data_IF_823665213974
#
_entry.id   IF_823665213974
#
_cell.length_a   1.000
_cell.length_b   1.000
_cell.length_c   1.000
_cell.angle_alpha   90.00
_cell.angle_beta   90.00
_cell.angle_gamma   90.00
#
_symmetry.space_group_name_H-M   'P 1'
#
loop_
_entity.id
_entity.type
_entity.pdbx_description
1 polymer ?
#
# COMPACT_ATOMS: atom_id res chain seq x y z
N UNK A 1 21.29 3.11 -5.03
CA UNK A 1 20.14 4.20 -4.69
C UNK A 1 18.92 3.39 -4.40
N UNK A 2 18.30 4.24 -2.84
CA UNK A 2 17.28 3.71 -2.69
C UNK A 2 16.17 4.62 -3.45
N UNK A 3 15.31 3.89 -4.64
CA UNK A 3 14.56 4.61 -4.93
C UNK A 3 13.15 5.25 -4.50
N UNK A 4 12.92 6.49 -4.17
CA UNK A 4 12.31 6.69 -3.32
C UNK A 4 10.78 6.31 -3.67
N UNK A 5 9.54 5.84 -3.22
CA UNK A 5 7.90 5.51 -4.08
C UNK A 5 7.94 6.58 -4.86
N UNK A 6 6.99 6.27 -5.76
CA UNK A 6 6.67 6.74 -7.36
C UNK A 6 5.68 7.65 -6.84
N UNK A 7 4.70 7.60 -5.92
CA UNK A 7 3.90 8.99 -5.05
C UNK A 7 4.96 10.24 -4.66
N UNK A 8 5.87 9.64 -3.92
CA UNK A 8 7.00 10.52 -3.06
C UNK A 8 7.55 11.16 -4.32
N UNK A 9 7.77 10.81 -5.64
CA UNK A 9 8.51 11.44 -6.61
C UNK A 9 8.15 12.73 -7.74
N UNK A 10 6.35 12.68 -7.11
CA UNK A 10 5.46 13.38 -7.78
C UNK A 10 5.78 15.10 -6.77
N UNK A 11 5.63 14.85 -5.65
CA UNK A 11 5.70 16.06 -4.72
C UNK A 11 6.97 16.46 -4.45
N UNK A 12 8.20 15.90 -4.68
CA UNK A 12 9.81 16.24 -4.51
C UNK A 12 10.42 16.61 -4.79
N UNK A 13 10.61 17.03 -6.19
CA UNK A 13 12.09 17.44 -6.92
C UNK A 13 11.75 19.24 -5.95
N UNK A 14 13.05 19.26 -6.06
CA UNK A 14 13.26 20.32 -5.53
C UNK A 14 12.98 21.82 -6.42
N UNK A 15 12.10 21.40 -7.61
CA UNK A 15 11.74 22.20 -8.52
C UNK A 15 10.11 22.64 -7.96
N UNK A 16 10.03 23.02 -6.92
CA UNK A 16 8.86 24.21 -6.83
C UNK A 16 8.26 24.26 -8.26
N UNK A 17 7.51 23.60 -8.63
CA UNK A 17 6.77 24.45 -9.70
C UNK A 17 5.97 25.21 -9.47
N UNK A 18 5.99 26.65 -10.67
CA UNK A 18 5.83 27.63 -9.93
C UNK A 18 3.80 27.44 -9.83
N UNK A 19 3.32 26.92 -10.44
CA UNK A 19 1.68 26.43 -9.65
C UNK A 19 1.45 26.20 -8.28
N UNK A 20 2.23 25.27 -7.42
CA UNK A 20 2.08 24.85 -5.99
C UNK A 20 2.21 25.99 -5.16
N UNK A 21 2.86 27.65 -5.79
CA UNK A 21 2.81 28.77 -5.44
C UNK A 21 1.25 29.73 -5.14
N UNK A 22 0.93 29.48 -6.28
CA UNK A 22 -0.38 30.14 -6.37
C UNK A 22 -1.77 28.98 -5.87
N UNK A 23 -1.23 28.10 -5.27
CA UNK A 23 -2.62 26.65 -5.32
C UNK A 23 -2.37 26.79 -3.33
N UNK A 24 -1.60 27.27 -2.85
CA UNK A 24 -1.30 27.75 -1.50
C UNK A 24 -1.95 28.72 -0.86
N UNK A 25 -2.50 29.36 -1.51
CA UNK A 25 -3.83 30.23 -1.17
C UNK A 25 -5.02 29.71 -1.40
N UNK A 26 -5.22 28.67 -1.72
CA UNK A 26 -7.11 27.81 -1.33
C UNK A 26 -6.63 26.53 -0.34
N UNK A 27 -7.30 26.99 0.83
CA UNK A 27 -6.97 26.57 2.22
C UNK A 27 -7.24 24.84 2.15
N UNK A 28 -8.34 24.57 1.15
CA UNK A 28 -8.26 22.85 0.89
C UNK A 28 -7.15 22.31 0.44
N UNK A 29 -7.09 22.76 -0.98
CA UNK A 29 -5.20 22.33 -1.48
C UNK A 29 -3.81 22.45 -1.02
N UNK A 30 -3.99 23.61 -0.06
CA UNK A 30 -2.39 23.30 0.92
C UNK A 30 -2.45 22.40 1.51
N UNK A 31 -3.83 21.71 2.39
CA UNK A 31 -3.49 20.92 3.30
C UNK A 31 -3.28 19.46 2.46
N UNK A 32 -3.71 19.74 1.64
CA UNK A 32 -3.82 18.27 0.28
C UNK A 32 -1.94 18.28 0.39
N UNK A 33 -1.80 19.47 -0.57
CA UNK A 33 -0.05 19.67 -0.95
C UNK A 33 1.00 19.77 0.48
N UNK A 34 0.54 20.28 1.43
CA UNK A 34 1.33 20.27 2.92
C UNK A 34 1.59 18.63 3.24
N UNK A 35 0.23 17.93 3.53
CA UNK A 35 0.30 16.50 3.74
C UNK A 35 1.07 15.66 2.55
N UNK A 36 1.31 15.60 1.34
CA UNK A 36 2.26 15.33 0.50
C UNK A 36 3.90 15.42 0.14
N UNK A 37 3.67 16.83 0.76
CA UNK A 37 5.33 17.46 1.28
C UNK A 37 5.77 16.83 2.41
N UNK A 38 5.05 16.46 3.57
CA UNK A 38 5.22 16.33 4.71
C UNK A 38 5.60 14.40 4.54
N UNK A 39 5.22 13.48 3.63
CA UNK A 39 5.55 12.33 3.65
C UNK A 39 7.08 12.52 2.67
N UNK A 40 6.55 13.21 1.58
CA UNK A 40 8.69 13.23 1.27
C UNK A 40 9.39 13.93 2.10
N UNK A 41 9.44 15.20 3.05
CA UNK A 41 9.93 14.96 3.75
C UNK A 41 10.33 14.30 4.96
N UNK A 42 9.66 13.37 5.43
CA UNK A 42 9.36 12.17 6.20
C UNK A 42 10.46 10.99 5.71
N UNK A 43 10.99 11.02 4.00
CA UNK A 43 11.47 10.03 3.86
C UNK A 43 12.57 10.15 3.46
N UNK A 44 12.69 11.69 2.92
CA UNK A 44 14.41 12.11 3.24
C UNK A 44 14.78 12.15 4.51
N UNK A 45 14.32 12.69 5.34
CA UNK A 45 14.65 12.58 6.94
C UNK A 45 15.02 10.96 7.28
N UNK A 46 14.37 10.05 7.17
CA UNK A 46 14.66 8.41 7.38
C UNK A 46 15.94 7.90 6.30
N UNK A 47 15.82 8.43 4.92
CA UNK A 47 16.84 8.16 4.50
C UNK A 47 18.41 8.62 5.15
N UNK A 48 18.34 10.15 5.12
CA UNK A 48 19.07 10.99 6.15
C UNK A 48 19.56 10.28 7.21
N UNK A 49 18.56 9.86 7.88
CA UNK A 49 19.03 9.11 9.69
C UNK A 49 19.42 7.51 9.16
N UNK A 50 19.16 7.14 8.06
CA UNK A 50 19.85 5.64 7.79
C UNK A 50 21.77 5.48 6.80
N UNK A 51 21.56 7.05 6.69
CA UNK A 51 23.08 7.26 6.92
C UNK A 51 24.32 7.25 8.13
N UNK A 52 23.33 7.79 9.18
CA UNK A 52 24.46 7.65 10.34
C UNK A 52 24.90 6.28 10.69
N UNK A 53 26.49 6.81 10.54
CA UNK A 53 27.23 5.62 11.38
C UNK A 53 27.36 5.96 12.55
N UNK A 54 27.26 6.84 13.45
CA UNK A 54 27.36 6.76 14.73
C UNK A 54 25.95 5.94 15.52
N UNK A 55 25.04 6.12 15.13
CA UNK A 55 24.00 5.60 15.56
C UNK A 55 23.33 4.42 14.84
N UNK A 56 23.76 2.85 14.81
CA UNK A 56 23.51 2.05 14.39
C UNK A 56 21.33 1.77 14.98
N UNK A 57 21.58 2.29 16.23
CA UNK A 57 19.72 1.99 16.31
C UNK A 57 19.10 2.76 15.71
N UNK A 58 19.17 4.05 15.27
CA UNK A 58 18.52 5.00 14.97
C UNK A 58 18.72 4.59 13.45
N UNK A 59 19.37 4.42 12.93
CA UNK A 59 19.60 3.84 11.16
C UNK A 59 18.34 2.35 11.06
N UNK A 60 18.66 1.48 12.11
CA UNK A 60 17.77 0.72 11.87
C UNK A 60 16.61 1.00 12.58
N UNK A 61 16.01 1.90 12.74
CA UNK A 61 14.77 2.19 12.88
C UNK A 61 13.98 3.01 12.24
N UNK A 62 15.09 3.64 11.31
CA UNK A 62 14.49 4.75 10.59
C UNK A 62 14.21 3.58 8.94
N UNK A 63 14.91 2.70 9.10
CA UNK A 63 14.89 1.61 7.89
C UNK A 63 13.63 0.80 7.69
N UNK A 64 13.41 0.46 9.02
CA UNK A 64 12.28 -0.06 9.28
C UNK A 64 11.11 0.42 8.94
N UNK A 65 10.85 1.95 9.10
CA UNK A 65 9.99 2.96 9.62
C UNK A 65 10.21 3.13 7.89
N UNK A 66 10.64 3.35 7.01
CA UNK A 66 11.07 3.43 5.49
C UNK A 66 10.15 1.81 4.99
N UNK A 67 10.03 1.09 5.31
CA UNK A 67 10.55 -0.27 4.88
C UNK A 67 8.31 -0.16 4.87
N UNK A 68 8.33 -0.03 6.53
CA UNK A 68 6.53 -0.11 6.70
C UNK A 68 5.93 1.19 6.08
N UNK A 69 6.72 2.49 5.95
CA UNK A 69 5.74 3.28 5.08
C UNK A 69 5.94 2.82 3.34
N UNK A 70 6.56 2.48 2.90
CA UNK A 70 6.61 1.38 1.38
C UNK A 70 5.95 0.67 1.20
N UNK A 71 5.59 -0.54 2.34
CA UNK A 71 4.78 -1.52 2.14
C UNK A 71 3.50 -0.69 2.09
N UNK A 72 3.21 0.31 2.79
CA UNK A 72 1.64 0.78 3.09
C UNK A 72 1.00 1.84 2.48
N UNK A 73 2.15 2.13 1.28
CA UNK A 73 1.35 3.32 0.60
C UNK A 73 1.86 2.45 -0.50
N UNK A 74 2.55 1.75 -0.97
CA UNK A 74 2.89 1.10 -2.47
C UNK A 74 2.07 -0.75 -2.52
N UNK A 75 2.84 -1.09 -1.99
CA UNK A 75 2.79 -2.82 -1.93
C UNK A 75 1.16 -3.12 -1.26
N UNK A 76 0.57 -2.99 -0.63
CA UNK A 76 -0.52 -3.02 0.19
C UNK A 76 -1.40 -2.43 -1.22
N UNK A 77 -1.57 -1.41 -1.42
CA UNK A 77 -2.59 -1.20 -2.33
C UNK A 77 -2.51 -1.67 -3.78
N UNK A 78 -1.31 -2.15 -4.25
CA UNK A 78 -0.97 -2.91 -5.42
C UNK A 78 -1.81 -4.49 -5.37
N UNK A 79 -2.17 -4.73 -4.28
CA UNK A 79 -2.83 -6.34 -4.48
C UNK A 79 -3.73 -6.31 -5.49
N UNK A 80 -3.71 -7.28 -6.10
CA UNK A 80 -4.85 -7.72 -6.64
C UNK A 80 -6.58 -8.20 -5.86
N UNK A 81 -7.70 -7.40 -6.12
CA UNK A 81 -8.40 -8.13 -5.58
C UNK A 81 -9.12 -9.52 -5.81
N UNK A 82 -8.72 -10.61 -4.64
CA UNK A 82 -9.01 -12.21 -5.05
C UNK A 82 -10.44 -12.18 -5.26
N UNK A 83 -11.30 -11.46 -5.15
CA UNK A 83 -13.30 -11.31 -5.05
C UNK A 83 -13.35 -11.25 -6.81
N UNK A 84 -12.36 -10.49 -8.01
CA UNK A 84 -12.46 -9.98 -8.71
C UNK A 84 -12.91 -11.37 -9.40
N UNK A 85 -12.28 -12.42 -9.91
CA UNK A 85 -12.28 -13.34 -10.36
C UNK A 85 -13.88 -14.55 -10.09
N UNK A 86 -13.52 -14.16 -8.38
CA UNK A 86 -15.11 -14.65 -7.99
C UNK A 86 -16.43 -14.05 -8.69
N UNK A 87 -16.42 -12.90 -8.62
CA UNK A 87 -17.55 -12.03 -9.41
C UNK A 87 -17.45 -12.12 -11.09
N UNK A 88 -16.75 -12.47 -11.54
CA UNK A 88 -17.11 -12.72 -12.63
C UNK A 88 -17.77 -13.89 -12.88
N UNK A 89 -17.02 -15.25 -12.38
CA UNK A 89 -17.64 -16.51 -12.21
C UNK A 89 -19.41 -16.43 -12.07
N UNK A 90 -19.65 -15.37 -11.10
CA UNK A 90 -20.87 -15.25 -10.34
C UNK A 90 -22.03 -15.09 -11.34
N UNK A 91 -21.14 -13.86 -12.52
CA UNK A 91 -22.17 -13.84 -13.42
C UNK A 91 -22.20 -14.43 -14.44
N UNK A 92 -21.35 -15.10 -14.89
CA UNK A 92 -20.75 -15.89 -15.78
C UNK A 92 -21.88 -17.86 -15.39
N UNK A 93 -22.27 -17.75 -14.11
CA UNK A 93 -23.29 -18.99 -13.30
C UNK A 93 -24.88 -18.57 -13.64
N UNK A 94 -25.29 -16.79 -13.85
CA UNK A 94 -26.51 -16.89 -13.75
C UNK A 94 -26.85 -16.98 -15.16
N UNK A 95 -26.19 -16.68 -16.19
CA UNK A 95 -26.48 -17.38 -17.39
C UNK A 95 -26.41 -19.00 -17.63
N UNK A 96 -25.56 -19.34 -17.17
CA UNK A 96 -25.24 -21.10 -17.16
C UNK A 96 -27.03 -21.66 -16.68
N UNK A 97 -27.04 -21.16 -15.50
CA UNK A 97 -28.72 -21.48 -14.78
C UNK A 97 -29.46 -21.56 -15.53
N UNK A 98 -30.17 -20.68 -16.35
CA UNK A 98 -30.75 -20.69 -17.56
C UNK A 98 -30.28 -21.41 -18.98
N UNK A 99 -29.57 -22.63 -18.79
CA UNK A 99 -29.31 -23.69 -19.18
C UNK A 99 -29.16 -24.62 -18.49
N UNK A 100 -30.12 -25.93 -18.53
CA UNK A 100 -30.31 -27.01 -17.78
C UNK A 100 -28.91 -28.03 -17.61
N UNK A 101 -27.83 -27.59 -19.08
CA UNK A 101 -27.15 -28.42 -19.57
C UNK A 101 -26.15 -28.94 -19.07
N UNK A 102 -25.45 -27.78 -18.11
CA UNK A 102 -23.82 -27.75 -17.78
C UNK A 102 -23.63 -27.33 -16.14
N UNK A 103 -24.36 -27.26 -15.07
CA UNK A 103 -24.86 -26.89 -13.77
C UNK A 103 -23.80 -27.05 -13.09
N UNK A 104 -23.55 -28.42 -12.51
CA UNK A 104 -22.69 -28.77 -12.09
C UNK A 104 -21.18 -28.87 -11.92
N UNK A 105 -20.93 -29.14 -13.20
CA UNK A 105 -19.19 -28.08 -13.61
C UNK A 105 -18.69 -26.78 -13.23
N UNK A 106 -19.94 -26.02 -13.66
CA UNK A 106 -20.09 -24.08 -13.81
C UNK A 106 -20.14 -24.48 -11.98
N UNK A 107 -21.03 -25.04 -11.50
CA UNK A 107 -20.53 -24.91 -9.42
C UNK A 107 -19.67 -25.27 -9.43
N UNK A 108 -19.01 -26.44 -9.49
CA UNK A 108 -17.89 -26.69 -8.93
C UNK A 108 -16.58 -25.53 -9.11
N UNK A 109 -16.48 -25.21 -10.26
CA UNK A 109 -15.83 -24.06 -10.75
C UNK A 109 -16.19 -22.72 -9.72
N UNK A 110 -17.24 -22.10 -9.63
CA UNK A 110 -16.80 -21.75 -8.79
C UNK A 110 -16.91 -21.19 -7.25
N UNK A 111 -17.07 -22.67 -6.74
CA UNK A 111 -16.41 -23.06 -5.52
C UNK A 111 -15.07 -23.36 -5.44
N UNK A 112 -14.57 -23.32 -6.14
CA UNK A 112 -13.03 -23.64 -6.32
C UNK A 112 -12.13 -22.03 -6.75
N UNK A 113 -13.05 -21.28 -7.01
CA UNK A 113 -12.27 -19.25 -7.18
C UNK A 113 -12.75 -19.58 -6.03
N UNK A 114 -14.06 -19.53 -5.52
CA UNK A 114 -14.32 -19.05 -3.86
C UNK A 114 -13.09 -19.24 -2.80
N UNK A 115 -12.60 -20.85 -3.07
CA UNK A 115 -11.67 -21.14 -1.98
C UNK A 115 -10.14 -20.95 -2.14
N UNK A 116 -10.33 -20.42 -3.75
CA UNK A 116 -8.71 -19.72 -3.64
C UNK A 116 -8.68 -17.96 -3.63
N UNK A 117 -10.15 -17.58 -3.72
CA UNK A 117 -10.33 -16.29 -3.18
C UNK A 117 -9.82 -16.41 -1.77
N UNK A 118 -10.16 -17.37 -0.74
CA UNK A 118 -10.40 -17.34 0.35
C UNK A 118 -9.12 -16.94 0.99
N UNK A 119 -8.18 -18.06 0.55
CA UNK A 119 -7.04 -18.39 0.76
C UNK A 119 -5.80 -17.49 0.46
N UNK A 120 -6.09 -16.76 -0.47
CA UNK A 120 -5.31 -15.44 -0.64
C UNK A 120 -6.08 -14.27 0.28
N UNK A 121 -6.84 -14.09 0.35
CA UNK A 121 -7.15 -13.25 1.80
C UNK A 121 -6.58 -13.24 3.24
N UNK A 122 -6.72 -15.06 3.48
CA UNK A 122 -5.78 -15.18 4.33
C UNK A 122 -4.49 -14.85 4.69
N UNK A 123 -4.34 -15.56 3.64
CA UNK A 123 -2.25 -14.54 3.29
C UNK A 123 -2.62 -13.41 3.56
N UNK A 124 -3.37 -12.10 2.89
CA UNK A 124 -3.22 -10.81 3.29
C UNK A 124 -3.49 -10.81 4.48
N UNK A 125 -3.98 -11.65 5.07
CA UNK A 125 -4.44 -10.94 6.34
C UNK A 125 -3.45 -11.03 7.36
N UNK A 126 -3.06 -12.49 7.07
CA UNK A 126 -1.46 -12.68 7.96
C UNK A 126 -0.46 -12.03 7.50
N UNK A 127 -0.11 -11.37 6.46
CA UNK A 127 0.83 -10.43 5.68
C UNK A 127 0.56 -8.90 6.14
N UNK A 128 -0.74 -8.54 6.91
CA UNK A 128 -1.16 -7.32 7.26
C UNK A 128 -0.82 -7.36 8.46
N UNK A 129 -1.40 -8.69 9.10
CA UNK A 129 -0.86 -8.80 10.71
C UNK A 129 0.81 -8.81 11.25
N UNK A 130 1.25 -9.12 10.40
CA UNK A 130 3.26 -9.17 10.65
C UNK A 130 3.55 -7.35 10.43
N UNK A 131 3.09 -7.20 9.70
CA UNK A 131 3.73 -5.51 9.49
C UNK A 131 3.01 -4.93 10.51
N UNK A 132 1.71 -5.17 11.01
CA UNK A 132 1.59 -4.91 12.35
C UNK A 132 2.08 -4.45 13.36
N UNK A 133 2.44 -5.82 13.75
CA UNK A 133 3.56 -6.41 14.65
C UNK A 133 4.73 -5.50 14.66
N UNK A 134 5.36 -5.74 13.07
CA UNK A 134 6.44 -4.91 13.51
C UNK A 134 6.59 -3.45 13.58
N UNK A 135 5.18 -3.17 12.83
CA UNK A 135 5.13 -1.22 13.73
C UNK A 135 4.80 -1.05 14.80
N UNK A 136 4.36 -1.98 15.89
CA UNK A 136 4.24 -2.09 17.42
C UNK A 136 5.64 -2.08 17.79
N UNK A 137 6.72 -2.81 17.16
CA UNK A 137 7.90 -2.62 17.68
C UNK A 137 8.79 -1.87 17.38
N UNK A 138 8.66 -1.24 16.25
CA UNK A 138 9.01 0.14 15.60
C UNK A 138 8.42 1.45 16.83
N UNK A 139 7.37 1.71 16.59
CA UNK A 139 6.80 2.31 17.44
C UNK A 139 7.69 3.56 18.78
N UNK A 140 8.28 2.78 19.04
CA UNK A 140 9.56 2.73 20.45
C UNK A 140 10.34 4.43 20.24
N UNK A 141 11.04 3.64 18.68
CA UNK A 141 11.49 4.72 17.82
C UNK A 141 11.28 6.01 17.06
N UNK A 142 10.01 5.99 17.24
CA UNK A 142 9.36 7.18 16.35
C UNK A 142 9.07 8.20 17.35
N UNK A 143 9.44 8.21 18.19
CA UNK A 143 9.10 9.53 19.48
C UNK A 143 10.15 9.72 20.48
N UNK A 144 11.74 8.75 19.84
CA UNK A 144 12.52 9.89 20.15
C UNK A 144 13.74 11.01 19.48
#
# INVERSE_FOLDING_TARGET
ELELPQHTRWCGGDDEHPWHRWFRYIPFLSWYLDSTRDGVGGCKHLLWAMSLEDSPSQAHYAGETLALYTWWTVERPARINPWEAVTETRHGLKELFNREDDADGAKAHYFAELEKASAIEELFHDEDEAQLIRLMKVRRGLWT
#
